data_IF_399891329528
#
_entry.id   IF_399891329528
#
_cell.length_a   1.000
_cell.length_b   1.000
_cell.length_c   1.000
_cell.angle_alpha   90.00
_cell.angle_beta   90.00
_cell.angle_gamma   90.00
#
_symmetry.space_group_name_H-M   'P 1'
#
loop_
_entity.id
_entity.type
_entity.pdbx_description
1 polymer ?
#
# COMPACT_ATOMS: atom_id res chain seq x y z
N UNK A 1 1.87 0.38 15.74
CA UNK A 1 2.46 1.58 15.77
C UNK A 1 4.02 1.25 16.92
N UNK A 2 4.17 1.07 17.67
CA UNK A 2 5.04 1.00 18.61
C UNK A 2 6.04 -0.02 18.34
N UNK A 3 5.65 -1.02 17.75
CA UNK A 3 6.11 -2.83 17.63
C UNK A 3 6.30 -2.36 15.94
N UNK A 4 5.92 -1.68 15.21
CA UNK A 4 6.69 -0.90 13.93
C UNK A 4 7.58 -0.12 14.07
N UNK A 5 8.13 0.88 14.67
CA UNK A 5 9.00 1.84 15.45
C UNK A 5 10.49 1.08 15.64
N UNK A 6 10.16 -0.14 16.72
CA UNK A 6 11.10 -1.19 17.26
C UNK A 6 11.64 -1.78 15.69
N UNK A 7 11.05 -2.33 15.41
CA UNK A 7 11.06 -2.94 13.62
C UNK A 7 12.47 -2.33 12.72
N UNK A 8 11.62 -1.25 12.63
CA UNK A 8 11.87 -0.25 11.51
C UNK A 8 13.29 0.59 11.53
N UNK A 9 13.12 1.16 13.32
CA UNK A 9 13.88 2.21 13.47
C UNK A 9 13.51 3.45 13.10
N UNK A 10 12.36 3.60 12.78
CA UNK A 10 11.33 4.88 12.66
C UNK A 10 10.81 5.67 13.91
N UNK A 11 11.01 7.20 13.65
CA UNK A 11 9.99 7.96 14.82
C UNK A 11 8.77 7.26 14.73
N UNK A 12 8.34 7.36 15.74
CA UNK A 12 6.81 7.44 16.18
C UNK A 12 5.65 8.83 15.59
N UNK A 13 5.15 8.47 14.79
CA UNK A 13 4.13 9.72 14.26
C UNK A 13 2.59 9.57 14.49
N UNK A 14 1.48 10.84 14.38
CA UNK A 14 0.56 10.70 14.22
C UNK A 14 -0.28 9.89 13.66
N UNK A 15 -1.32 9.28 14.30
CA UNK A 15 -2.40 8.92 13.55
C UNK A 15 -3.02 9.46 12.35
N UNK A 16 -3.64 10.52 12.54
CA UNK A 16 -4.08 11.17 11.23
C UNK A 16 -2.93 11.45 10.22
N UNK A 17 -1.76 12.26 10.24
CA UNK A 17 -0.51 12.08 9.84
C UNK A 17 -0.29 11.38 8.32
N UNK A 18 -0.16 11.43 7.62
CA UNK A 18 0.46 10.83 6.43
C UNK A 18 1.97 10.85 6.08
N UNK A 19 2.38 10.06 6.23
CA UNK A 19 4.06 9.51 6.79
C UNK A 19 4.87 9.14 5.70
N UNK A 20 5.36 9.41 4.86
CA UNK A 20 6.34 8.57 4.05
C UNK A 20 7.56 7.48 4.64
N UNK A 21 7.58 6.60 4.44
CA UNK A 21 8.61 5.74 5.17
C UNK A 21 9.32 4.60 4.14
N UNK A 22 10.73 4.74 4.37
CA UNK A 22 11.08 4.21 3.28
C UNK A 22 11.16 2.11 3.80
N UNK A 23 11.09 0.71 3.00
CA UNK A 23 11.10 -0.36 3.18
C UNK A 23 11.41 -0.82 1.95
N UNK A 24 12.34 -1.67 2.49
CA UNK A 24 12.94 -2.38 1.22
C UNK A 24 13.71 -1.54 0.08
N UNK A 25 14.23 0.03 0.74
CA UNK A 25 14.78 0.91 -0.17
C UNK A 25 13.28 1.70 -1.33
N UNK A 26 12.51 1.18 -0.75
CA UNK A 26 11.17 1.98 -1.83
C UNK A 26 10.52 2.66 -0.95
N UNK A 27 9.95 3.96 -1.21
CA UNK A 27 8.98 5.12 0.09
C UNK A 27 7.84 4.70 -0.26
N UNK A 28 7.07 4.67 0.48
CA UNK A 28 5.46 4.08 1.05
C UNK A 28 5.00 5.43 1.82
N UNK A 29 3.59 6.07 1.39
CA UNK A 29 2.73 6.58 1.89
C UNK A 29 2.07 6.06 3.12
N UNK A 30 2.42 6.02 4.35
CA UNK A 30 1.33 5.23 5.76
C UNK A 30 0.42 6.71 5.94
N UNK A 31 -1.18 6.19 6.36
CA UNK A 31 -1.64 6.76 6.79
C UNK A 31 -2.84 5.91 7.72
N UNK A 32 -3.13 6.19 8.82
CA UNK A 32 -3.41 5.05 10.02
C UNK A 32 -5.24 5.83 9.35
N UNK A 33 -6.22 5.28 8.83
CA UNK A 33 -7.63 5.30 8.41
C UNK A 33 -8.58 4.60 9.38
N UNK A 34 -9.87 5.15 9.41
CA UNK A 34 -10.95 4.51 10.28
C UNK A 34 -11.37 5.66 11.69
N UNK A 35 -12.83 5.56 11.83
CA UNK A 35 -13.15 6.05 12.55
C UNK A 35 -13.94 5.32 13.39
N UNK A 36 -13.81 4.77 14.69
CA UNK A 36 -14.85 3.65 15.56
C UNK A 36 -14.63 2.30 15.28
N UNK A 37 -14.82 1.55 14.83
CA UNK A 37 -14.90 -0.20 14.85
C UNK A 37 -13.76 -0.78 14.44
N UNK A 38 -12.88 -0.28 13.46
CA UNK A 38 -11.82 -1.06 12.48
C UNK A 38 -11.07 0.03 11.91
N UNK A 39 -9.39 -0.10 12.51
CA UNK A 39 -8.69 0.68 12.24
C UNK A 39 -8.29 0.50 11.19
N UNK A 40 -7.56 0.93 10.08
CA UNK A 40 -7.56 0.59 8.80
C UNK A 40 -6.07 0.89 8.83
N UNK A 41 -4.79 0.39 8.08
CA UNK A 41 -3.69 0.90 7.94
C UNK A 41 -3.77 1.15 6.51
N UNK A 42 -4.17 2.39 5.82
CA UNK A 42 -3.64 2.94 4.39
C UNK A 42 -2.22 2.68 3.87
N UNK A 43 -1.51 2.35 3.38
CA UNK A 43 -0.32 2.34 2.17
C UNK A 43 -0.58 2.72 0.37
N UNK A 44 0.03 3.37 0.42
CA UNK A 44 0.26 3.58 -1.26
C UNK A 44 1.75 3.70 -1.32
N UNK A 45 1.88 3.32 -2.49
CA UNK A 45 3.46 3.34 -3.13
C UNK A 45 3.30 3.59 -4.55
N UNK A 46 4.57 3.80 -5.41
CA UNK A 46 4.75 3.49 -6.52
C UNK A 46 5.14 2.59 -7.33
N UNK A 47 4.53 1.63 -7.98
CA UNK A 47 4.66 -0.21 -8.63
C UNK A 47 6.34 0.15 -9.64
N UNK A 48 6.70 1.76 -10.09
CA UNK A 48 7.62 2.04 -10.39
C UNK A 48 7.37 1.23 -11.92
N UNK A 49 6.14 1.60 -12.86
CA UNK A 49 5.68 1.82 -13.99
C UNK A 49 5.09 2.90 -14.56
N UNK A 50 5.20 2.56 -15.91
CA UNK A 50 4.81 4.13 -17.03
C UNK A 50 3.54 3.43 -17.37
N UNK A 51 2.80 4.50 -17.33
CA UNK A 51 1.17 4.62 -17.69
C UNK A 51 1.47 4.88 -19.85
N UNK A 52 0.46 3.56 -19.87
CA UNK A 52 0.43 3.41 -21.43
C UNK A 52 -1.30 3.08 -20.99
N UNK A 53 -2.00 3.52 -22.55
CA UNK A 53 -3.49 2.94 -23.06
C UNK A 53 -3.86 1.51 -22.50
N UNK A 54 -3.17 0.42 -23.06
CA UNK A 54 -3.26 -0.69 -22.47
C UNK A 54 -2.82 -1.27 -21.17
N UNK A 55 -2.01 -0.37 -20.53
CA UNK A 55 -1.52 -0.75 -18.83
C UNK A 55 -3.08 -0.03 -18.43
N UNK A 56 -3.21 0.92 -18.62
CA UNK A 56 -4.76 1.64 -17.87
C UNK A 56 -5.93 0.78 -18.04
N UNK A 57 -6.39 0.07 -18.88
CA UNK A 57 -7.02 -0.69 -19.42
C UNK A 57 -7.15 -1.99 -18.65
N UNK A 58 -5.92 -2.43 -18.18
CA UNK A 58 -5.02 -3.36 -17.33
C UNK A 58 -5.89 -3.28 -16.16
N UNK A 59 -5.08 -2.19 -15.49
CA UNK A 59 -5.68 -1.34 -14.21
C UNK A 59 -6.86 -1.54 -13.87
N UNK A 60 -7.74 -0.94 -14.86
CA UNK A 60 -9.08 -1.00 -14.37
C UNK A 60 -9.88 -2.48 -14.65
N UNK A 61 -9.26 -3.11 -15.28
CA UNK A 61 -9.91 -4.36 -14.90
C UNK A 61 -9.12 -5.39 -13.94
N UNK A 62 -8.02 -5.25 -13.65
CA UNK A 62 -7.69 -5.37 -12.39
C UNK A 62 -8.38 -4.65 -10.84
N UNK A 63 -9.12 -3.70 -11.18
CA UNK A 63 -9.76 -3.10 -9.98
C UNK A 63 -11.44 -3.34 -9.81
N UNK A 64 -11.46 -4.36 -11.18
CA UNK A 64 -13.26 -4.78 -10.87
C UNK A 64 -13.37 -6.08 -10.56
N UNK A 65 -11.76 -6.65 -10.36
CA UNK A 65 -11.98 -8.27 -10.21
C UNK A 65 -12.43 -8.51 -9.06
N UNK A 66 -13.81 -9.15 -8.84
CA UNK A 66 -14.14 -9.51 -8.12
C UNK A 66 -13.61 -10.23 -6.76
N UNK A 67 -12.56 -11.46 -7.43
CA UNK A 67 -11.81 -12.01 -6.98
C UNK A 67 -10.16 -11.61 -6.37
N UNK A 68 -10.50 -10.18 -6.60
CA UNK A 68 -9.05 -9.23 -6.35
C UNK A 68 -9.07 -9.53 -4.61
N UNK A 69 -8.48 -10.32 -3.61
CA UNK A 69 -8.40 -11.03 -2.22
C UNK A 69 -7.58 -9.64 -1.53
N UNK A 70 -6.92 -9.30 -2.45
CA UNK A 70 -5.58 -8.35 -1.76
C UNK A 70 -5.87 -7.29 -1.33
N UNK A 71 -7.04 -6.77 -1.52
CA UNK A 71 -8.20 -5.57 -0.75
C UNK A 71 -7.09 -4.05 -1.36
N UNK A 72 -6.36 -4.08 -2.50
CA UNK A 72 -5.80 -2.80 -3.22
C UNK A 72 -6.36 -2.76 -3.98
N UNK A 73 -5.97 -1.00 -4.71
CA UNK A 73 -6.96 -0.59 -6.14
C UNK A 73 -5.31 0.35 -6.67
N UNK A 74 -5.33 0.15 -7.59
CA UNK A 74 -4.31 0.32 -8.80
C UNK A 74 -5.05 2.01 -9.43
N UNK A 75 -4.07 2.77 -9.20
CA UNK A 75 -4.35 4.11 -9.85
C UNK A 75 -2.90 4.77 -10.97
N UNK A 76 -3.37 6.15 -11.73
CA UNK A 76 -2.23 6.53 -12.15
C UNK A 76 -2.45 7.86 -11.72
N UNK A 77 -1.09 8.13 -11.12
CA UNK A 77 -0.81 9.46 -10.77
C UNK A 77 -1.26 10.70 -11.91
N UNK A 78 -2.29 11.53 -10.98
CA UNK A 78 -2.70 12.57 -11.60
C UNK A 78 -1.88 13.99 -12.50
N UNK A 79 -0.69 14.14 -11.62
CA UNK A 79 0.57 14.46 -11.97
C UNK A 79 1.55 14.44 -12.51
N UNK A 80 2.01 12.98 -12.39
CA UNK A 80 3.44 12.71 -12.34
C UNK A 80 3.18 11.16 -13.22
N UNK A 81 3.54 10.87 -14.41
CA UNK A 81 3.18 9.42 -15.22
C UNK A 81 4.00 8.34 -14.17
N UNK A 82 3.33 7.92 -13.45
CA UNK A 82 3.41 6.66 -12.67
C UNK A 82 2.29 6.25 -12.16
N UNK A 83 2.26 4.58 -11.89
CA UNK A 83 1.52 3.75 -12.14
C UNK A 83 0.78 3.59 -10.18
N UNK A 84 0.17 4.25 -9.32
CA UNK A 84 0.41 3.62 -7.58
C UNK A 84 -0.58 2.52 -7.87
N UNK A 85 -0.61 1.76 -6.24
CA UNK A 85 -1.62 1.14 -5.82
C UNK A 85 -1.35 1.33 -4.26
N UNK A 86 -2.31 1.52 -3.94
CA UNK A 86 -3.41 2.05 -2.56
C UNK A 86 -3.94 0.16 -1.86
N UNK A 87 -3.21 0.52 -0.95
CA UNK A 87 -3.54 -0.88 0.02
C UNK A 87 -3.86 -0.63 1.47
N UNK A 88 -5.47 -1.08 1.82
CA UNK A 88 -5.70 -1.21 3.10
C UNK A 88 -5.66 -2.25 3.95
N UNK A 89 -4.76 -2.15 4.87
CA UNK A 89 -4.64 -3.49 5.58
C UNK A 89 -5.37 -3.35 7.02
N UNK A 90 -6.65 -3.87 7.54
CA UNK A 90 -7.34 -4.34 8.19
C UNK A 90 -6.32 -4.18 9.93
N UNK A 91 -6.42 -3.68 10.69
CA UNK A 91 -5.03 -3.52 12.44
C UNK A 91 -6.51 -4.16 12.95
N UNK A 92 -5.75 -5.44 13.49
CA UNK A 92 -6.51 -6.05 14.74
C UNK A 92 -5.24 -6.30 15.34
N UNK A 93 -6.37 -6.82 16.80
CA UNK A 93 -5.15 -7.35 17.82
C UNK A 93 -4.25 -8.71 17.57
N UNK A 94 -4.62 -9.30 15.98
CA UNK A 94 -4.13 -10.02 15.50
C UNK A 94 -2.61 -9.69 14.71
N UNK A 95 -2.82 -8.71 14.37
CA UNK A 95 -1.46 -8.04 13.42
C UNK A 95 -0.60 -7.75 14.45
N UNK A 96 0.48 -8.35 13.92
CA UNK A 96 1.73 -7.67 14.91
C UNK A 96 3.05 -6.65 13.93
N UNK A 97 2.85 -5.58 14.53
CA UNK A 97 3.27 -4.61 13.85
C UNK A 97 4.46 -4.90 13.35
N UNK A 98 5.51 -5.67 13.70
CA UNK A 98 6.98 -5.43 13.36
C UNK A 98 6.50 -6.67 12.14
N UNK A 99 5.31 -7.29 11.68
CA UNK A 99 5.91 -8.02 10.33
C UNK A 99 5.09 -7.36 9.27
N UNK A 100 3.85 -6.35 9.90
CA UNK A 100 3.77 -5.06 8.25
C UNK A 100 4.48 -4.98 7.78
N UNK A 101 5.91 -4.06 7.87
CA UNK A 101 7.11 -3.93 6.71
C UNK A 101 6.96 -4.80 5.18
N UNK A 102 7.50 -6.20 6.18
CA UNK A 102 7.34 -7.54 4.94
C UNK A 102 6.27 -7.92 4.28
N UNK A 103 5.03 -7.93 4.95
CA UNK A 103 3.95 -8.06 4.58
C UNK A 103 4.19 -6.88 3.40
N UNK A 104 3.87 -5.49 3.44
CA UNK A 104 3.67 -4.59 2.69
C UNK A 104 4.40 -4.73 1.69
N UNK A 105 6.06 -5.16 1.73
CA UNK A 105 6.34 -5.08 0.45
C UNK A 105 6.05 -6.71 -0.38
N UNK A 106 5.59 -7.62 0.14
CA UNK A 106 4.73 -8.55 -0.38
C UNK A 106 4.31 -8.11 -1.45
N UNK A 107 3.12 -7.58 -1.34
CA UNK A 107 1.79 -7.28 -1.27
C UNK A 107 2.18 -6.28 -2.60
N UNK A 108 2.84 -5.42 -2.54
CA UNK A 108 3.33 -4.66 -3.57
C UNK A 108 4.43 -5.16 -4.66
N UNK A 109 4.99 -6.16 -4.06
CA UNK A 109 5.55 -7.25 -5.46
C UNK A 109 4.84 -7.90 -6.14
N UNK A 110 3.33 -8.37 -5.27
CA UNK A 110 2.34 -9.36 -6.14
C UNK A 110 1.70 -8.24 -6.92
N UNK A 111 1.51 -7.02 -6.46
CA UNK A 111 0.64 -5.86 -7.50
C UNK A 111 1.32 -5.71 -9.18
N UNK A 112 2.72 -5.59 -8.75
CA UNK A 112 3.44 -5.40 -9.84
C UNK A 112 3.50 -6.46 -10.90
N UNK A 113 3.67 -7.74 -10.10
CA UNK A 113 3.48 -9.20 -10.96
C UNK A 113 2.22 -8.81 -11.90
N UNK A 114 0.61 -9.00 -10.77
CA UNK A 114 -0.16 -9.17 -11.67
C UNK A 114 -0.33 -7.78 -12.88
N UNK A 115 0.34 -7.03 -12.77
CA UNK A 115 -0.14 -5.92 -13.86
C UNK A 115 1.13 -6.49 -14.90
N UNK A 116 2.44 -6.97 -14.36
CA UNK A 116 3.06 -7.68 -15.72
C UNK A 116 2.47 -9.25 -16.15
N UNK A 117 2.14 -9.52 -15.80
CA UNK A 117 1.63 -11.12 -16.13
C UNK A 117 0.93 -11.38 -17.24
#
# INVERSE_FOLDING_TARGET
MREWCEATQCEPWQPSELVNLTIDAQEFGLRFTGEGRQELLQVIGDLGLQPSPELNERLLMLNADLDNRDGGTYAVHPEQPLVVYRLHIPLSTQVDGADLPQFIASRFDEARFRVLA
#
